data_IF_918816683550
#
_entry.id   IF_918816683550
#
_cell.length_a   1.000
_cell.length_b   1.000
_cell.length_c   1.000
_cell.angle_alpha   90.00
_cell.angle_beta   90.00
_cell.angle_gamma   90.00
#
_symmetry.space_group_name_H-M   'P 1'
#
loop_
_entity.id
_entity.type
_entity.pdbx_description
1 polymer ?
#
# COMPACT_ATOMS: atom_id res chain seq x y z
N UNK A 1 1.95 -25.33 1.20
CA UNK A 1 0.30 -24.62 1.78
C UNK A 1 0.35 -23.33 0.90
N UNK A 2 -1.16 -23.65 0.93
CA UNK A 2 -1.46 -21.96 -0.11
C UNK A 2 -0.71 -20.67 0.20
N UNK A 3 -0.83 -20.46 0.99
CA UNK A 3 -0.25 -19.06 1.89
C UNK A 3 1.33 -18.72 1.56
N UNK A 4 2.12 -20.07 1.58
CA UNK A 4 3.41 -19.88 1.40
C UNK A 4 3.65 -19.43 0.31
N UNK A 5 3.17 -19.94 -1.06
CA UNK A 5 2.82 -19.41 -2.00
C UNK A 5 3.15 -17.64 -2.49
N UNK A 6 2.37 -17.14 -1.84
CA UNK A 6 2.05 -15.43 -1.22
C UNK A 6 3.31 -15.18 -0.63
N UNK A 7 4.20 -15.67 -0.43
CA UNK A 7 5.30 -14.94 0.79
C UNK A 7 6.42 -14.02 -0.11
N UNK A 8 6.97 -13.10 0.71
CA UNK A 8 8.26 -12.55 -0.08
C UNK A 8 9.26 -12.01 1.09
N UNK A 9 9.55 -10.94 0.28
CA UNK A 9 11.16 -10.17 1.28
C UNK A 9 10.99 -8.81 0.78
N UNK A 10 10.16 -8.25 0.16
CA UNK A 10 9.79 -7.19 -0.21
C UNK A 10 9.50 -6.38 1.27
N UNK A 11 9.81 -5.23 0.98
CA UNK A 11 9.36 -3.80 2.36
C UNK A 11 8.67 -3.24 1.92
N UNK A 12 7.21 -2.84 2.75
CA UNK A 12 5.98 -2.67 2.62
C UNK A 12 5.81 -1.38 3.56
N UNK A 13 5.27 -0.29 3.32
CA UNK A 13 5.31 0.79 4.04
C UNK A 13 3.84 0.85 3.87
N UNK A 14 3.02 0.47 5.43
CA UNK A 14 1.71 0.31 5.60
C UNK A 14 1.16 2.14 6.65
N UNK A 15 0.20 2.28 5.96
CA UNK A 15 -0.10 3.93 6.55
C UNK A 15 -1.80 3.86 7.16
N UNK A 16 -2.06 3.49 7.90
CA UNK A 16 -3.44 3.71 8.74
C UNK A 16 -3.65 3.95 9.90
N UNK A 17 -4.43 5.09 10.04
CA UNK A 17 -4.30 6.37 10.88
C UNK A 17 -5.46 5.26 12.07
N UNK A 18 -6.09 4.02 11.85
CA UNK A 18 -7.10 3.23 12.85
C UNK A 18 -5.70 2.02 13.65
N UNK A 19 -5.32 2.25 14.90
CA UNK A 19 -4.34 1.37 15.15
C UNK A 19 -4.84 -0.34 15.49
N UNK A 20 -6.14 -0.67 15.42
CA UNK A 20 -6.25 -1.87 15.10
C UNK A 20 -6.27 -2.52 13.99
N UNK A 21 -6.50 -2.00 13.14
CA UNK A 21 -6.53 -1.96 11.45
C UNK A 21 -4.76 -2.34 11.00
N UNK A 22 -4.66 -0.71 11.86
CA UNK A 22 -2.83 -0.81 11.35
C UNK A 22 -2.14 -2.75 11.99
N UNK A 23 -2.24 -2.76 13.04
CA UNK A 23 -1.72 -3.86 13.46
C UNK A 23 -2.04 -5.28 13.22
N UNK A 24 -3.33 -5.49 13.07
CA UNK A 24 -3.93 -6.60 12.24
C UNK A 24 -2.76 -6.71 11.01
N UNK A 25 -3.26 -5.85 9.96
CA UNK A 25 -2.78 -5.70 8.23
C UNK A 25 -0.74 -6.12 8.69
N UNK A 26 -0.58 -5.29 9.65
CA UNK A 26 0.91 -5.66 10.11
C UNK A 26 1.02 -6.71 10.10
N UNK A 27 0.65 -7.67 11.26
CA UNK A 27 0.56 -8.93 11.79
C UNK A 27 0.62 -9.57 10.42
N UNK A 28 -0.22 -9.62 9.41
CA UNK A 28 -0.38 -10.64 8.15
C UNK A 28 0.54 -10.40 7.28
N UNK A 29 0.84 -9.21 7.14
CA UNK A 29 1.91 -9.30 6.37
C UNK A 29 3.65 -9.74 6.79
N UNK A 30 3.71 -9.74 7.84
CA UNK A 30 5.10 -9.61 8.75
C UNK A 30 5.11 -11.68 8.37
N UNK A 31 4.40 -12.20 8.86
CA UNK A 31 4.07 -13.27 9.04
C UNK A 31 4.24 -14.04 7.71
N UNK A 32 3.91 -13.33 6.53
CA UNK A 32 4.14 -13.87 5.27
C UNK A 32 5.73 -13.22 4.63
N UNK A 33 6.55 -13.04 5.49
CA UNK A 33 8.09 -12.85 5.50
C UNK A 33 8.25 -11.30 5.07
N UNK A 34 7.20 -10.11 4.59
CA UNK A 34 7.49 -8.80 4.50
C UNK A 34 8.32 -7.81 5.48
N UNK A 35 9.05 -7.31 5.62
CA UNK A 35 9.66 -6.05 6.60
C UNK A 35 8.20 -5.02 6.43
N UNK A 36 7.62 -4.84 7.50
CA UNK A 36 6.64 -3.88 7.15
C UNK A 36 7.08 -2.32 8.06
N UNK A 37 7.04 -1.29 7.38
CA UNK A 37 7.21 0.22 8.53
C UNK A 37 5.73 0.02 8.34
N UNK A 38 5.55 0.99 9.77
CA UNK A 38 3.81 1.61 10.27
C UNK A 38 3.96 2.80 9.84
N UNK A 39 2.66 3.58 9.55
CA UNK A 39 2.82 5.14 9.77
C UNK A 39 1.50 5.44 10.19
N UNK A 40 1.27 5.86 10.67
CA UNK A 40 -0.83 6.22 11.36
C UNK A 40 -0.73 7.22 10.44
N UNK A 41 -0.36 8.18 9.60
CA UNK A 41 -0.68 8.99 8.61
C UNK A 41 0.31 9.47 7.55
N UNK A 42 0.31 10.41 7.06
CA UNK A 42 0.65 10.55 5.21
C UNK A 42 1.91 11.43 5.64
N UNK A 43 2.16 12.14 7.16
CA UNK A 43 3.00 12.92 7.46
C UNK A 43 4.17 12.03 8.29
N UNK A 44 3.73 11.23 9.09
CA UNK A 44 4.16 10.44 9.81
C UNK A 44 4.81 9.55 8.61
N UNK A 45 4.45 8.97 7.68
CA UNK A 45 5.02 7.66 6.56
C UNK A 45 6.19 8.15 6.19
N UNK A 46 6.15 10.20 5.34
CA UNK A 46 7.02 10.24 5.18
C UNK A 46 8.20 10.98 6.03
N UNK A 47 8.17 11.28 7.28
CA UNK A 47 8.82 10.80 8.26
C UNK A 47 9.67 9.25 8.02
N UNK A 48 8.71 8.32 8.25
CA UNK A 48 9.54 6.69 8.10
C UNK A 48 10.62 6.22 6.86
N UNK A 49 9.94 6.75 5.76
CA UNK A 49 10.41 6.40 4.92
C UNK A 49 12.08 7.82 4.70
N UNK A 50 12.26 8.44 5.36
CA UNK A 50 13.49 9.74 5.29
C UNK A 50 14.15 8.82 6.14
N UNK A 51 14.31 8.57 7.55
CA UNK A 51 14.72 6.70 7.63
C UNK A 51 14.99 5.84 7.39
N UNK A 52 14.08 5.28 6.75
CA UNK A 52 14.54 4.14 5.88
C UNK A 52 15.53 4.24 5.02
N UNK A 53 16.59 3.13 4.94
CA UNK A 53 17.69 2.98 3.99
C UNK A 53 18.08 2.38 3.16
N UNK A 54 16.57 1.45 3.08
CA UNK A 54 17.10 -0.08 2.43
C UNK A 54 15.43 0.19 1.30
N UNK A 55 15.59 -0.55 -0.02
CA UNK A 55 14.27 -0.02 -0.80
C UNK A 55 13.19 -0.31 -0.17
N UNK A 56 12.09 0.06 -0.56
CA UNK A 56 10.82 0.25 -0.73
C UNK A 56 10.33 -0.26 -1.76
N UNK A 57 9.64 -1.08 -1.97
CA UNK A 57 8.69 -1.53 -2.62
C UNK A 57 7.30 -1.04 -2.75
N UNK A 58 6.50 -1.64 -1.93
CA UNK A 58 5.00 -1.28 -2.09
C UNK A 58 4.22 -0.22 -0.83
N UNK A 59 3.42 0.59 -1.05
CA UNK A 59 3.12 1.43 -0.22
C UNK A 59 1.61 1.15 -0.39
N UNK A 60 1.33 0.40 1.23
CA UNK A 60 -0.13 0.20 1.78
C UNK A 60 -0.58 0.84 2.51
N UNK A 61 -1.58 2.21 1.89
CA UNK A 61 -2.21 2.98 2.55
C UNK A 61 -3.58 3.49 2.12
N UNK A 62 -4.50 4.02 3.06
CA UNK A 62 -5.64 4.33 3.28
C UNK A 62 -5.97 5.40 1.76
N UNK A 63 -6.97 5.97 1.37
CA UNK A 63 -7.28 6.79 0.19
C UNK A 63 -7.25 7.86 1.09
N UNK A 64 -8.42 7.79 2.40
CA UNK A 64 -8.12 9.29 3.16
C UNK A 64 -7.42 9.17 4.45
N UNK A 65 -7.38 10.06 4.73
CA UNK A 65 -6.66 10.43 6.20
C UNK A 65 -6.19 11.48 6.28
N UNK A 66 -6.65 12.21 7.59
CA UNK A 66 -6.20 13.47 8.48
C UNK A 66 -5.14 13.33 7.93
N UNK A 67 -4.80 15.17 7.66
CA UNK A 67 -3.46 15.83 7.35
C UNK A 67 -2.95 15.56 5.81
N UNK A 68 -2.57 14.63 5.88
CA UNK A 68 -2.29 14.20 4.36
C UNK A 68 -3.05 12.95 3.27
N UNK A 69 -3.45 12.90 2.64
CA UNK A 69 -4.46 12.12 1.83
C UNK A 69 -3.89 10.93 1.37
N UNK A 70 -3.91 9.82 1.16
CA UNK A 70 -3.12 8.72 0.44
C UNK A 70 -2.75 9.01 -0.97
N UNK A 71 -3.39 9.72 -1.48
CA UNK A 71 -3.23 10.19 -3.18
C UNK A 71 -2.21 11.17 -3.00
N UNK A 72 -1.81 12.02 -2.11
CA UNK A 72 -1.06 13.40 -1.95
C UNK A 72 0.54 12.86 -1.87
N UNK A 73 -0.25 11.93 -0.67
CA UNK A 73 1.26 10.97 0.07
C UNK A 73 1.99 10.26 -1.19
N UNK A 74 0.95 9.30 -1.61
CA UNK A 74 1.64 8.87 -3.08
C UNK A 74 2.51 9.32 -4.22
N UNK A 75 1.70 10.61 -4.61
CA UNK A 75 2.51 11.39 -5.26
C UNK A 75 3.87 11.56 -4.80
N UNK A 76 3.80 12.30 -3.58
CA UNK A 76 5.87 12.31 -3.14
C UNK A 76 6.07 11.56 -2.49
N UNK A 77 6.26 9.99 -2.69
CA UNK A 77 6.58 8.89 -2.61
C UNK A 77 6.91 8.57 -3.76
N UNK A 78 6.00 8.66 -5.00
CA UNK A 78 6.68 8.46 -6.66
C UNK A 78 7.23 9.54 -6.39
N UNK A 79 7.86 10.01 -6.29
CA UNK A 79 8.35 11.13 -6.75
C UNK A 79 10.40 11.21 -6.57
N UNK A 80 10.30 10.20 -5.65
CA UNK A 80 11.63 9.80 -5.12
C UNK A 80 11.70 8.35 -5.26
N UNK A 81 10.61 7.45 -5.01
CA UNK A 81 10.85 6.47 -5.43
C UNK A 81 9.72 5.82 -7.31
N UNK A 82 10.08 6.09 -8.05
CA UNK A 82 9.36 6.00 -9.57
C UNK A 82 8.96 4.67 -9.53
N UNK A 83 9.45 3.64 -9.02
CA UNK A 83 8.93 2.23 -9.18
C UNK A 83 8.30 1.78 -8.13
N UNK A 84 8.10 2.53 -7.15
CA UNK A 84 7.82 2.03 -6.08
C UNK A 84 5.63 1.40 -6.26
N UNK A 85 4.93 0.07 -5.85
CA UNK A 85 4.13 0.07 -6.23
C UNK A 85 3.13 0.13 -5.22
N UNK A 86 1.73 0.90 -5.20
CA UNK A 86 0.71 1.18 -4.74
C UNK A 86 -0.32 0.29 -4.71
N UNK A 87 -0.68 0.12 -3.46
CA UNK A 87 -2.21 -0.32 -3.08
C UNK A 87 -2.72 0.48 -2.08
N UNK A 88 -4.12 1.13 -2.60
CA UNK A 88 -5.16 1.74 -1.62
C UNK A 88 -6.16 0.85 -0.85
N UNK A 89 -6.28 1.30 0.30
CA UNK A 89 -7.57 0.55 1.49
C UNK A 89 -8.05 1.77 1.36
N UNK A 90 -9.60 0.93 1.34
CA UNK A 90 -10.87 1.94 1.25
C UNK A 90 -12.01 1.61 1.91
N UNK A 91 -12.76 2.03 3.16
CA UNK A 91 -14.06 1.85 3.72
C UNK A 91 -15.10 2.37 3.36
N UNK A 92 -16.31 1.51 3.99
CA UNK A 92 -17.58 2.52 3.81
C UNK A 92 -17.48 3.61 4.04
N UNK A 93 -17.12 4.13 4.93
CA UNK A 93 -17.53 6.04 5.08
C UNK A 93 -16.55 6.69 4.63
N UNK A 94 -15.43 6.27 3.66
CA UNK A 94 -14.21 6.70 3.09
C UNK A 94 -14.85 7.48 2.02
N UNK A 95 -14.47 8.86 1.17
CA UNK A 95 -14.84 9.52 0.38
C UNK A 95 -14.46 8.34 -0.96
N UNK A 96 -15.88 8.33 -1.35
CA UNK A 96 -16.10 7.73 -2.24
C UNK A 96 -15.97 8.20 -3.64
N UNK A 97 -15.53 9.32 -3.99
CA UNK A 97 -14.94 10.40 -4.91
C UNK A 97 -13.30 9.82 -4.67
N UNK A 98 -13.11 9.75 -3.71
CA UNK A 98 -11.30 9.27 -3.48
C UNK A 98 -11.47 8.42 -4.26
N UNK A 99 -11.80 7.24 -3.97
CA UNK A 99 -11.98 5.60 -4.19
C UNK A 99 -12.21 6.20 -5.91
N UNK A 100 -13.40 6.28 -6.01
CA UNK A 100 -13.64 6.40 -8.10
C UNK A 100 -12.41 6.90 -8.52
N UNK A 101 -11.64 8.12 -7.90
CA UNK A 101 -10.81 8.97 -8.65
C UNK A 101 -9.48 8.09 -8.65
N UNK A 102 -9.09 6.99 -8.04
CA UNK A 102 -7.78 5.74 -7.45
C UNK A 102 -8.13 4.56 -8.68
N UNK A 103 -9.18 4.33 -8.78
CA UNK A 103 -9.90 3.55 -10.11
C UNK A 103 -9.19 3.97 -11.23
N UNK A 104 -10.25 5.27 -11.23
CA UNK A 104 -9.92 5.90 -12.94
C UNK A 104 -8.62 5.97 -12.76
N UNK A 105 -7.70 6.30 -12.22
CA UNK A 105 -6.12 6.51 -12.54
C UNK A 105 -5.71 4.94 -12.52
N UNK A 106 -6.33 3.89 -12.33
CA UNK A 106 -5.72 3.02 -12.61
C UNK A 106 -4.91 1.78 -11.94
N UNK A 107 -5.11 2.64 -10.31
CA UNK A 107 -4.75 2.17 -9.30
C UNK A 107 -5.15 1.09 -8.82
N UNK A 108 -4.87 0.31 -7.80
CA UNK A 108 -5.43 -0.97 -7.33
C UNK A 108 -5.98 -1.02 -5.50
N UNK A 109 -7.43 -1.06 -5.57
CA UNK A 109 -8.04 -0.60 -4.39
C UNK A 109 -8.38 -1.99 -3.68
N UNK A 110 -7.84 -2.26 -2.31
CA UNK A 110 -8.12 -3.53 -1.58
C UNK A 110 -10.04 -2.63 -0.32
N UNK A 111 -10.83 -3.16 -0.89
CA UNK A 111 -12.43 -2.49 0.43
C UNK A 111 -12.26 -3.41 1.30
N UNK A 112 -12.56 -1.88 2.10
CA UNK A 112 -12.62 -2.79 3.74
C UNK A 112 -13.95 -3.35 4.40
N UNK A 113 -14.36 -4.19 5.21
CA UNK A 113 -12.99 -5.36 5.42
C UNK A 113 -12.96 -6.44 4.62
N UNK A 114 -11.56 -6.64 4.82
CA UNK A 114 -10.96 -7.84 4.24
C UNK A 114 -10.15 -9.02 4.90
N UNK A 115 -10.37 -9.99 4.43
CA UNK A 115 -9.80 -11.24 4.91
C UNK A 115 -8.27 -11.40 4.83
N UNK A 116 -7.39 -11.71 5.95
CA UNK A 116 -6.01 -12.03 5.80
C UNK A 116 -5.63 -12.78 3.99
N UNK A 117 -6.40 -13.81 3.70
CA UNK A 117 -6.29 -14.14 2.57
C UNK A 117 -6.36 -12.67 1.80
N UNK A 118 -7.25 -12.45 1.17
CA UNK A 118 -7.52 -11.20 0.31
C UNK A 118 -6.74 -10.33 0.59
N UNK A 119 -6.03 -10.04 1.44
CA UNK A 119 -5.01 -9.20 2.06
C UNK A 119 -3.38 -9.66 0.78
N UNK A 120 -3.07 -11.26 1.63
CA UNK A 120 -2.01 -11.69 1.06
C UNK A 120 -2.16 -11.70 -0.48
N UNK A 121 -3.52 -12.00 -1.11
CA UNK A 121 -3.36 -12.18 -2.90
C UNK A 121 -3.17 -11.34 -3.46
N UNK A 122 -4.03 -9.68 -2.83
CA UNK A 122 -4.17 -8.40 -3.50
C UNK A 122 -2.50 -7.92 -3.25
N UNK A 123 -1.81 -7.96 -2.43
CA UNK A 123 -0.59 -7.70 -2.19
C UNK A 123 0.56 -8.57 -3.05
N UNK A 124 0.68 -9.48 -2.95
CA UNK A 124 1.13 -10.24 -3.87
C UNK A 124 1.07 -9.93 -5.72
N UNK A 125 -0.34 -10.01 -5.88
CA UNK A 125 -0.55 -9.45 -7.25
C UNK A 125 0.14 -8.00 -7.80
N UNK A 126 -0.02 -7.15 -6.93
CA UNK A 126 0.54 -5.86 -6.72
C UNK A 126 2.08 -6.06 -7.06
N UNK A 127 2.52 -6.30 -6.27
CA UNK A 127 4.10 -6.50 -6.01
C UNK A 127 5.07 -7.14 -7.42
N UNK A 128 3.68 -8.47 -8.22
CA UNK A 128 4.08 -9.04 -8.75
C UNK A 128 4.04 -8.62 -10.26
N UNK A 129 3.34 -7.41 -10.22
CA UNK A 129 2.71 -6.09 -11.58
C UNK A 129 3.58 -5.74 -12.02
N UNK A 130 3.88 -5.14 -13.42
CA UNK A 130 4.77 -4.53 -14.15
C UNK A 130 4.32 -3.34 -13.28
N UNK A 131 5.77 -2.43 -13.58
CA UNK A 131 5.93 -0.96 -13.07
C UNK A 131 4.78 -0.17 -14.10
N UNK A 132 4.21 0.84 -13.27
CA UNK A 132 3.42 1.98 -14.20
C UNK A 132 4.24 2.30 -15.69
N UNK A 133 5.25 2.62 -15.72
CA UNK A 133 6.02 2.91 -16.66
C UNK A 133 6.97 2.16 -17.61
N UNK A 134 6.57 0.78 -17.21
CA UNK A 134 6.58 -0.80 -17.92
C UNK A 134 5.51 -0.47 -18.86
N UNK A 135 4.20 -0.45 -17.88
CA UNK A 135 3.03 -0.58 -18.93
C UNK A 135 2.99 0.49 -19.62
N UNK A 136 3.68 1.65 -19.74
CA UNK A 136 3.55 2.36 -20.73
C UNK A 136 4.22 2.43 -21.86
N UNK A 137 4.79 1.45 -21.47
CA UNK A 137 6.17 1.36 -22.98
C UNK A 137 5.48 -0.03 -23.49
N UNK A 138 4.65 -0.42 -23.70
CA UNK A 138 3.87 -1.81 -24.22
C UNK A 138 3.12 -0.85 -25.75
N UNK A 139 3.74 -1.49 -26.72
CA UNK A 139 3.07 -0.58 -27.38
C UNK A 139 1.64 -1.12 -27.92
#
# INVERSE_FOLDING_TARGET
MPLEMSRGRETILLVEDEPDIRDFVGEVLQDQGYTVLEARDGEDALRVVEQYREPLHLVLTDVAMPKLGGRDLVARLLAQHPHLNVLYMSGYTDDALGARSVLEAGATLLAKPFTPRQLVSTVRQVLDAPASDELLRVP
#
